data_IF_951316711350
#
_entry.id   IF_951316711350
#
_cell.length_a   1.000
_cell.length_b   1.000
_cell.length_c   1.000
_cell.angle_alpha   90.00
_cell.angle_beta   90.00
_cell.angle_gamma   90.00
#
_symmetry.space_group_name_H-M   'P 1'
#
loop_
_entity.id
_entity.type
_entity.pdbx_description
1 polymer ?
#
# COMPACT_ATOMS: atom_id res chain seq x y z
N UNK A 1 4.20 24.88 21.67
CA UNK A 1 3.08 24.17 21.07
C UNK A 1 3.00 22.57 20.86
N UNK A 2 4.02 22.09 19.90
CA UNK A 2 4.25 21.08 19.87
C UNK A 2 4.33 19.68 20.73
N UNK A 3 4.98 20.14 22.05
CA UNK A 3 5.21 19.38 23.33
C UNK A 3 4.29 18.53 23.65
N UNK A 4 2.96 19.04 23.15
CA UNK A 4 1.46 18.53 24.12
C UNK A 4 0.76 17.15 23.23
N UNK A 5 1.50 16.95 21.95
CA UNK A 5 0.55 16.37 20.98
C UNK A 5 0.33 15.00 20.87
N UNK A 6 1.65 14.18 21.78
CA UNK A 6 1.46 13.08 22.43
C UNK A 6 0.14 12.68 23.11
N UNK A 7 0.09 13.48 24.33
CA UNK A 7 -0.43 13.68 25.47
C UNK A 7 -2.11 14.09 24.95
N UNK A 8 -2.07 14.24 23.89
CA UNK A 8 -3.79 14.98 23.37
C UNK A 8 -4.16 13.73 22.73
N UNK A 9 -3.21 12.97 21.65
CA UNK A 9 -3.60 11.44 21.40
C UNK A 9 -4.00 10.56 22.39
N UNK A 10 -3.47 10.52 23.97
CA UNK A 10 -3.14 9.80 25.06
C UNK A 10 -4.47 9.81 25.94
N UNK A 11 -5.33 11.46 25.31
CA UNK A 11 -7.10 11.18 26.34
C UNK A 11 -7.53 10.48 26.24
N UNK A 12 -8.40 9.91 26.83
CA UNK A 12 -9.30 8.77 26.91
C UNK A 12 -10.47 8.60 25.43
N UNK A 13 -10.98 9.45 25.62
CA UNK A 13 -11.67 9.90 24.48
C UNK A 13 -11.19 9.56 23.29
N UNK A 14 -10.08 10.57 22.68
CA UNK A 14 -9.27 10.07 21.29
C UNK A 14 -9.13 8.70 21.41
N UNK A 15 -8.42 7.68 22.23
CA UNK A 15 -8.03 6.65 22.16
C UNK A 15 -9.39 5.86 22.44
N UNK A 16 -10.33 5.75 22.54
CA UNK A 16 -11.49 5.07 22.29
C UNK A 16 -12.17 5.26 20.81
N UNK A 17 -12.18 6.51 20.53
CA UNK A 17 -12.29 6.97 18.86
C UNK A 17 -11.33 6.02 17.68
N UNK A 18 -9.95 6.15 18.31
CA UNK A 18 -8.87 5.39 17.58
C UNK A 18 -9.37 3.69 17.55
N UNK A 19 -9.79 3.57 18.64
CA UNK A 19 -10.06 1.77 19.33
C UNK A 19 -11.52 1.39 18.21
N UNK A 20 -12.34 1.92 18.00
CA UNK A 20 -13.61 1.55 17.74
C UNK A 20 -13.03 1.69 16.15
N UNK A 21 -12.10 2.66 15.68
CA UNK A 21 -11.75 3.08 14.03
C UNK A 21 -11.20 1.94 13.58
N UNK A 22 -9.83 1.50 14.41
CA UNK A 22 -8.65 0.81 14.11
C UNK A 22 -8.47 -0.78 14.35
N UNK A 23 -9.05 -1.19 15.75
CA UNK A 23 -9.08 -2.14 16.29
C UNK A 23 -10.65 -3.06 16.39
N UNK A 24 -12.05 -2.39 15.76
CA UNK A 24 -13.00 -3.30 16.43
C UNK A 24 -12.97 -4.68 14.69
N UNK A 25 -12.54 -3.66 13.87
CA UNK A 25 -12.31 -4.73 12.74
C UNK A 25 -11.23 -5.65 12.26
N UNK A 26 -10.43 -5.83 12.97
CA UNK A 26 -9.00 -6.16 12.96
C UNK A 26 -9.14 -7.43 13.42
N UNK A 27 -8.93 -8.23 12.61
CA UNK A 27 -9.30 -10.10 12.88
C UNK A 27 -7.98 -10.57 13.08
N UNK A 28 -6.73 -10.09 13.23
CA UNK A 28 -5.47 -10.71 13.22
C UNK A 28 -5.47 -10.44 14.71
N UNK A 29 -4.56 -11.60 15.69
CA UNK A 29 -4.36 -11.59 16.87
C UNK A 29 -2.91 -11.30 16.62
N UNK A 30 -2.37 -10.77 18.09
CA UNK A 30 -0.92 -10.73 18.23
C UNK A 30 -0.38 -12.35 18.91
N UNK A 31 0.76 -12.32 19.22
CA UNK A 31 1.49 -13.30 20.44
C UNK A 31 0.52 -13.66 21.67
N UNK A 32 -0.36 -12.68 21.78
CA UNK A 32 -1.76 -12.79 23.52
C UNK A 32 -2.66 -13.61 23.13
N UNK A 33 -2.79 -13.66 21.87
CA UNK A 33 -4.30 -14.42 21.11
C UNK A 33 -5.27 -13.65 21.45
N UNK A 34 -5.37 -12.88 21.68
CA UNK A 34 -6.42 -11.91 22.50
C UNK A 34 -6.98 -11.46 20.74
N UNK A 35 -8.28 -11.74 20.90
CA UNK A 35 -9.25 -11.22 19.74
C UNK A 35 -9.97 -9.54 20.34
N UNK A 36 -10.84 -8.97 18.90
CA UNK A 36 -11.73 -8.28 18.98
C UNK A 36 -13.06 -8.06 20.30
N UNK A 37 -13.31 -9.74 20.39
CA UNK A 37 -14.01 -9.95 21.54
C UNK A 37 -13.71 -9.65 22.75
N UNK A 38 -12.18 -9.98 23.31
CA UNK A 38 -12.17 -10.19 24.07
C UNK A 38 -11.42 -8.91 24.63
N UNK A 39 -10.67 -8.31 23.60
CA UNK A 39 -10.39 -6.88 24.13
C UNK A 39 -11.48 -5.80 24.20
N UNK A 40 -12.94 -6.03 23.75
CA UNK A 40 -14.16 -5.26 24.06
C UNK A 40 -14.02 -4.92 25.35
N UNK A 41 -14.49 -6.25 25.94
CA UNK A 41 -14.88 -6.61 27.70
C UNK A 41 -13.53 -5.50 28.27
N UNK A 42 -12.42 -5.39 27.89
CA UNK A 42 -11.53 -4.89 28.49
C UNK A 42 -10.74 -3.55 28.28
N UNK A 43 -11.43 -3.19 27.20
CA UNK A 43 -10.90 -2.07 26.25
C UNK A 43 -10.51 -0.58 27.61
N UNK A 44 -11.03 -0.38 28.10
CA UNK A 44 -11.17 0.46 29.59
C UNK A 44 -9.91 0.46 30.12
N UNK A 45 -9.74 -0.86 30.87
CA UNK A 45 -8.52 -1.34 31.43
C UNK A 45 -7.38 -1.24 30.56
N UNK A 46 -7.26 -1.49 29.53
CA UNK A 46 -6.21 -1.26 28.44
C UNK A 46 -5.59 -0.01 28.26
N UNK A 47 -6.76 0.73 27.33
CA UNK A 47 -6.67 2.62 27.27
C UNK A 47 -5.94 2.88 28.50
N UNK A 48 -5.86 2.70 29.94
CA UNK A 48 -5.46 3.12 31.01
C UNK A 48 -4.15 2.42 31.61
N UNK A 49 -3.85 1.25 31.11
CA UNK A 49 -2.37 0.77 31.07
C UNK A 49 -1.64 1.15 30.34
N UNK A 50 -1.85 1.71 29.08
CA UNK A 50 -1.41 2.14 27.76
C UNK A 50 -0.82 3.91 28.46
N UNK A 51 -1.93 4.65 28.13
CA UNK A 51 -2.15 6.12 29.35
C UNK A 51 -0.53 5.72 29.81
N UNK A 52 -1.12 5.45 31.35
CA UNK A 52 -0.34 5.70 32.68
C UNK A 52 1.29 4.91 32.18
N UNK A 53 1.27 3.72 31.48
CA UNK A 53 3.28 3.00 31.12
C UNK A 53 3.47 4.28 30.12
N UNK A 54 3.01 4.63 28.89
CA UNK A 54 3.36 5.56 28.16
C UNK A 54 3.72 6.93 28.63
N UNK A 55 3.22 7.32 29.61
CA UNK A 55 3.66 8.52 30.52
C UNK A 55 4.70 8.66 31.48
N UNK A 56 4.67 7.16 32.06
CA UNK A 56 5.88 7.11 32.94
C UNK A 56 7.07 6.19 32.18
N UNK A 57 7.04 6.68 30.98
CA UNK A 57 8.32 6.26 30.29
C UNK A 57 8.48 4.43 29.88
N UNK A 58 7.44 3.65 30.39
CA UNK A 58 7.65 2.37 30.76
C UNK A 58 7.02 1.55 29.66
N UNK A 59 6.76 2.14 28.84
CA UNK A 59 5.67 1.26 28.03
C UNK A 59 6.50 0.33 27.11
N UNK A 60 6.29 -0.97 26.99
CA UNK A 60 6.95 -2.07 26.63
C UNK A 60 5.98 -2.51 25.50
N UNK A 61 6.48 -2.48 24.19
CA UNK A 61 5.66 -3.69 23.16
C UNK A 61 5.88 -5.20 23.33
N UNK A 62 4.76 -6.20 23.39
CA UNK A 62 5.04 -7.55 23.29
C UNK A 62 5.21 -7.34 21.55
N UNK A 63 6.46 -8.66 21.81
CA UNK A 63 6.72 -9.01 20.38
C UNK A 63 6.00 -9.34 19.69
N UNK A 64 6.43 -8.95 18.17
CA UNK A 64 5.40 -9.03 17.57
C UNK A 64 5.04 -10.24 16.89
N UNK A 65 3.89 -10.86 16.26
CA UNK A 65 3.71 -12.35 15.76
C UNK A 65 4.17 -12.34 14.18
N UNK A 66 5.04 -13.48 14.04
CA UNK A 66 5.20 -13.59 12.32
C UNK A 66 3.99 -13.80 11.53
N UNK A 67 3.82 -13.21 10.50
CA UNK A 67 3.08 -13.87 9.27
C UNK A 67 3.79 -14.15 8.12
N UNK A 68 4.13 -14.96 7.33
CA UNK A 68 5.02 -15.34 6.08
C UNK A 68 3.23 -14.97 5.62
N UNK A 69 4.20 -13.70 4.29
CA UNK A 69 3.02 -13.89 2.69
C UNK A 69 4.37 -14.16 1.58
N UNK A 70 3.66 -15.19 0.76
CA UNK A 70 4.24 -15.58 -0.37
C UNK A 70 4.01 -14.73 -1.10
N UNK A 71 5.13 -14.66 -2.20
CA UNK A 71 4.43 -13.21 -3.14
C UNK A 71 4.58 -14.15 -4.58
N UNK A 72 4.83 -15.12 -4.89
CA UNK A 72 4.99 -15.57 -5.46
C UNK A 72 5.84 -17.06 -5.59
N UNK A 73 6.36 -18.58 -6.19
CA UNK A 73 6.64 -19.55 -5.93
C UNK A 73 8.60 -19.60 -5.80
N UNK A 74 8.82 -18.33 -6.57
CA UNK A 74 10.53 -17.95 -6.67
C UNK A 74 10.93 -17.13 -6.17
N UNK A 75 10.14 -16.28 -4.99
CA UNK A 75 10.34 -15.18 -3.48
C UNK A 75 10.36 -15.76 -2.03
N UNK A 76 11.34 -15.44 -1.57
CA UNK A 76 11.39 -15.65 -0.23
C UNK A 76 9.73 -14.98 0.26
N UNK A 77 9.42 -15.55 1.27
CA UNK A 77 8.19 -14.93 1.79
C UNK A 77 8.52 -13.67 2.87
N UNK A 78 7.59 -12.67 2.60
CA UNK A 78 7.34 -11.47 3.35
C UNK A 78 6.96 -11.46 4.68
N UNK A 79 8.25 -11.30 5.64
CA UNK A 79 7.59 -11.46 7.11
C UNK A 79 7.01 -10.28 7.32
N UNK A 80 5.50 -10.62 8.07
CA UNK A 80 4.43 -9.24 8.42
C UNK A 80 4.40 -9.75 9.93
N UNK A 81 5.07 -8.23 10.39
CA UNK A 81 4.76 -8.06 11.80
C UNK A 81 3.81 -7.76 12.29
N UNK A 82 2.88 -8.50 13.60
CA UNK A 82 1.75 -8.69 13.83
C UNK A 82 1.30 -8.13 15.18
N UNK A 83 1.40 -6.82 15.52
CA UNK A 83 1.42 -6.25 16.84
C UNK A 83 -0.35 -7.19 17.74
N UNK A 84 0.11 -7.05 19.40
CA UNK A 84 -0.85 -6.87 19.71
C UNK A 84 -2.15 -6.34 19.67
N UNK A 85 -3.32 -6.39 20.01
CA UNK A 85 -4.16 -4.95 20.20
C UNK A 85 -4.40 -4.13 20.47
N UNK A 86 -3.54 -4.19 21.98
CA UNK A 86 -2.81 -3.25 22.78
C UNK A 86 -1.98 -2.49 22.00
N UNK A 87 -0.58 -3.31 21.60
CA UNK A 87 0.07 -2.30 21.16
C UNK A 87 -0.19 -1.65 19.52
N UNK A 88 -1.23 -2.68 19.16
CA UNK A 88 -2.07 -1.61 17.75
C UNK A 88 -2.42 -0.34 18.10
N UNK A 89 -3.02 -0.65 18.97
CA UNK A 89 -3.76 1.07 20.10
C UNK A 89 -2.66 1.80 19.81
N UNK A 90 -1.42 1.52 20.77
CA UNK A 90 -0.36 2.26 21.08
C UNK A 90 0.23 2.88 19.82
N UNK A 91 0.66 1.97 18.69
CA UNK A 91 1.08 2.21 17.45
C UNK A 91 -0.09 3.31 16.89
N UNK A 92 -1.33 3.40 17.05
CA UNK A 92 -2.34 4.02 16.36
C UNK A 92 -2.36 5.09 16.84
N UNK A 93 -1.85 5.89 18.22
CA UNK A 93 -1.84 6.80 18.87
C UNK A 93 -0.26 7.14 18.26
N UNK A 94 0.81 7.04 18.33
CA UNK A 94 2.30 7.26 17.64
C UNK A 94 1.74 7.61 16.03
N UNK A 95 1.22 6.82 15.16
CA UNK A 95 0.76 7.66 13.61
C UNK A 95 -0.08 8.56 13.63
N UNK A 96 -1.17 8.70 15.00
CA UNK A 96 -1.83 10.09 14.64
C UNK A 96 -1.23 11.27 15.16
N UNK A 97 -0.30 11.04 16.49
CA UNK A 97 1.14 12.07 16.51
C UNK A 97 2.02 12.62 15.57
N UNK A 98 2.25 11.25 14.38
CA UNK A 98 3.51 11.63 13.73
C UNK A 98 2.83 12.80 12.39
N UNK A 99 1.71 12.20 11.98
CA UNK A 99 0.68 12.87 11.04
C UNK A 99 1.05 14.26 11.23
N UNK A 100 0.29 14.55 12.51
CA UNK A 100 0.77 16.59 13.19
C UNK A 100 2.21 17.00 12.81
N UNK A 101 3.13 15.74 12.91
CA UNK A 101 4.06 16.71 12.96
C UNK A 101 5.19 16.48 11.28
N UNK A 102 4.51 15.38 10.67
CA UNK A 102 4.68 15.11 9.07
C UNK A 102 3.45 15.08 8.26
N UNK A 103 3.13 16.10 7.99
CA UNK A 103 1.44 15.64 7.64
C UNK A 103 2.01 15.72 6.06
N UNK A 104 2.76 15.82 5.16
CA UNK A 104 3.11 15.85 3.87
C UNK A 104 3.30 13.93 3.33
N UNK A 105 3.70 13.55 4.27
CA UNK A 105 4.66 11.86 4.49
C UNK A 105 3.63 11.26 4.89
N UNK A 106 2.53 11.77 5.57
CA UNK A 106 0.97 11.41 6.02
C UNK A 106 0.19 10.93 4.98
N UNK A 107 0.06 11.31 4.12
CA UNK A 107 -0.67 11.66 2.99
C UNK A 107 0.32 11.60 1.60
N UNK A 108 0.63 9.65 1.25
CA UNK A 108 1.22 9.56 0.13
C UNK A 108 0.49 9.37 -0.94
N UNK A 109 0.72 9.78 -2.24
CA UNK A 109 -0.01 9.52 -3.09
C UNK A 109 -0.68 8.26 -3.60
N UNK A 110 -2.05 8.29 -4.42
CA UNK A 110 -2.91 7.45 -4.68
C UNK A 110 -1.53 6.39 -5.60
N UNK A 111 -1.60 5.49 -6.24
CA UNK A 111 -1.06 4.56 -7.22
C UNK A 111 -1.77 5.14 -8.56
N UNK A 112 -2.97 5.73 -9.15
CA UNK A 112 -3.90 6.16 -9.48
C UNK A 112 -3.32 8.10 -9.78
N UNK A 113 -3.03 8.43 -8.75
CA UNK A 113 -2.64 10.30 -8.76
C UNK A 113 -1.32 10.18 -9.39
N UNK A 114 -0.13 9.02 -9.32
CA UNK A 114 1.12 8.58 -9.39
C UNK A 114 1.08 8.56 -11.00
N UNK A 115 -0.28 7.61 -11.70
CA UNK A 115 0.05 7.37 -13.08
C UNK A 115 -0.72 8.36 -13.50
N UNK A 116 -1.49 9.49 -12.79
CA UNK A 116 -2.18 10.50 -13.74
C UNK A 116 -1.12 11.50 -13.66
N UNK A 117 -0.21 11.75 -13.07
CA UNK A 117 1.04 12.85 -12.64
C UNK A 117 2.00 11.94 -13.87
N UNK A 118 2.18 11.13 -14.21
CA UNK A 118 3.10 10.64 -15.27
C UNK A 118 2.65 10.41 -16.37
N UNK A 119 1.01 10.65 -16.38
CA UNK A 119 0.67 10.72 -17.74
C UNK A 119 0.68 12.25 -18.19
N UNK A 120 0.31 13.13 -17.42
CA UNK A 120 0.32 14.85 -17.56
C UNK A 120 1.88 14.91 -18.09
N UNK A 121 2.96 14.59 -17.82
CA UNK A 121 4.59 14.54 -17.60
C UNK A 121 4.77 13.79 -18.98
N UNK A 122 4.38 13.03 -19.23
CA UNK A 122 4.34 12.15 -20.79
C UNK A 122 3.94 12.87 -22.10
N UNK A 123 2.54 13.93 -21.42
CA UNK A 123 1.56 14.36 -22.84
C UNK A 123 2.68 16.00 -22.86
N UNK A 124 3.63 16.40 -22.28
CA UNK A 124 4.68 17.42 -22.29
C UNK A 124 5.38 17.10 -23.81
N UNK A 125 5.98 15.80 -24.04
CA UNK A 125 6.66 15.83 -24.84
C UNK A 125 8.03 16.08 -24.54
N UNK A 126 9.01 16.80 -23.42
CA UNK A 126 9.99 16.97 -22.96
C UNK A 126 10.90 15.83 -22.84
N UNK A 127 10.09 14.41 -22.38
CA UNK A 127 11.35 13.68 -21.69
C UNK A 127 11.81 12.31 -23.08
N UNK A 128 12.74 11.96 -23.33
CA UNK A 128 12.84 10.53 -24.23
C UNK A 128 13.41 9.68 -23.63
N UNK A 129 13.34 10.04 -22.72
CA UNK A 129 14.16 8.36 -21.71
C UNK A 129 13.26 8.03 -20.11
N UNK A 130 13.32 6.70 -20.00
CA UNK A 130 12.61 6.50 -18.31
C UNK A 130 13.89 5.89 -17.81
N UNK A 131 13.65 5.86 -16.60
CA UNK A 131 14.78 5.17 -15.42
C UNK A 131 13.91 4.96 -14.10
N UNK A 132 13.89 3.24 -14.38
CA UNK A 132 12.96 2.60 -13.03
C UNK A 132 13.82 2.02 -12.49
N UNK A 133 13.37 1.89 -11.19
CA UNK A 133 14.58 1.51 -9.88
C UNK A 133 13.77 1.17 -8.68
N UNK A 134 13.95 -0.19 -8.26
CA UNK A 134 13.41 -1.31 -7.40
C UNK A 134 14.02 -1.02 -6.20
N UNK A 135 13.95 -0.80 -5.08
CA UNK A 135 14.46 -1.14 -3.81
C UNK A 135 14.48 -2.58 -3.50
N UNK A 136 15.72 -3.26 -3.09
CA UNK A 136 15.74 -4.62 -2.34
C UNK A 136 15.35 -4.22 -0.92
N UNK A 137 14.61 -5.11 -0.39
CA UNK A 137 13.93 -5.24 0.87
C UNK A 137 13.71 -4.17 1.89
N UNK A 138 13.32 -3.01 0.87
CA UNK A 138 13.46 -1.71 1.15
C UNK A 138 13.18 -1.43 2.57
N UNK A 139 12.35 -2.07 3.57
CA UNK A 139 11.64 -1.97 5.11
C UNK A 139 12.62 -2.15 5.84
N UNK A 140 13.49 -3.66 5.49
CA UNK A 140 14.53 -4.58 5.84
C UNK A 140 16.00 -3.55 6.03
N UNK A 141 16.04 -2.75 4.82
CA UNK A 141 17.17 -2.21 4.71
C UNK A 141 16.94 -0.52 4.90
N UNK A 142 16.15 -0.58 5.68
CA UNK A 142 15.88 1.19 6.18
C UNK A 142 17.09 0.94 7.77
N UNK A 143 18.04 2.28 7.62
CA UNK A 143 19.12 2.20 8.27
C UNK A 143 18.14 3.18 9.94
N UNK A 144 18.32 2.70 11.21
CA UNK A 144 17.15 3.22 11.92
C UNK A 144 17.68 4.34 12.76
N UNK A 145 19.46 4.54 12.15
CA UNK A 145 20.31 5.54 12.80
C UNK A 145 19.56 7.23 12.29
N UNK A 146 19.61 6.72 10.31
CA UNK A 146 19.53 7.89 9.95
C UNK A 146 17.76 8.07 9.87
N UNK A 147 17.12 7.09 10.38
CA UNK A 147 15.68 7.67 10.13
C UNK A 147 15.47 8.44 11.87
N UNK A 148 16.41 8.03 12.63
CA UNK A 148 15.89 8.20 13.89
C UNK A 148 16.49 10.38 14.31
N UNK A 149 18.06 10.40 13.02
CA UNK A 149 18.25 11.49 13.12
C UNK A 149 17.55 12.52 12.23
N UNK A 150 16.39 12.18 11.43
CA UNK A 150 15.40 12.76 10.61
C UNK A 150 14.45 12.94 11.43
N UNK A 151 13.87 12.70 12.37
CA UNK A 151 12.73 12.27 13.07
C UNK A 151 13.13 13.63 14.05
N UNK A 152 14.35 13.55 14.77
CA UNK A 152 14.94 14.14 15.87
C UNK A 152 15.06 15.64 15.11
N UNK A 153 15.20 15.92 14.23
CA UNK A 153 15.51 17.17 13.25
C UNK A 153 14.05 17.45 13.87
N UNK A 154 12.76 17.23 14.11
CA UNK A 154 11.39 17.79 14.00
C UNK A 154 10.81 17.70 15.37
N UNK A 155 11.18 16.07 15.96
CA UNK A 155 10.08 15.97 17.37
C UNK A 155 11.36 16.11 18.27
N UNK A 156 10.75 17.22 19.15
CA UNK A 156 12.16 17.03 20.34
C UNK A 156 11.07 16.47 22.16
N UNK A 157 9.94 15.84 21.78
CA UNK A 157 9.34 14.90 22.27
C UNK A 157 10.25 13.78 23.31
N UNK A 158 10.74 13.84 23.97
CA UNK A 158 11.49 12.41 24.15
C UNK A 158 10.83 11.41 24.61
N UNK A 159 9.55 11.34 25.05
CA UNK A 159 8.74 10.33 25.18
C UNK A 159 8.14 9.70 23.80
N UNK A 160 7.64 10.40 22.40
CA UNK A 160 7.55 10.23 22.12
C UNK A 160 8.65 9.38 20.87
N UNK A 161 10.00 9.82 21.01
CA UNK A 161 11.04 9.27 20.69
C UNK A 161 11.14 7.97 20.82
N UNK A 162 11.33 7.77 22.07
CA UNK A 162 11.26 6.27 22.89
C UNK A 162 10.70 5.34 22.52
N UNK A 163 9.31 5.84 22.37
CA UNK A 163 8.03 4.81 22.07
C UNK A 163 8.52 4.50 20.46
N UNK A 164 8.92 5.42 19.69
CA UNK A 164 9.17 5.36 18.37
C UNK A 164 10.54 4.31 18.16
N UNK A 165 11.44 4.27 19.18
CA UNK A 165 12.74 3.54 18.93
C UNK A 165 12.24 1.91 19.26
N UNK A 166 11.02 1.91 20.59
CA UNK A 166 11.02 0.92 21.47
C UNK A 166 9.97 -0.04 19.97
N UNK A 167 8.73 0.58 19.04
CA UNK A 167 8.52 0.16 18.42
C UNK A 167 9.21 -0.13 17.43
N UNK A 168 9.98 0.18 16.98
CA UNK A 168 10.77 -0.32 15.60
C UNK A 168 11.74 -1.42 16.01
N UNK A 169 12.48 -1.47 16.87
CA UNK A 169 13.69 -2.24 17.85
C UNK A 169 12.88 -3.35 18.43
N UNK A 170 11.27 -3.17 18.60
CA UNK A 170 10.67 -4.52 18.84
C UNK A 170 10.57 -6.11 17.83
N UNK A 171 11.42 -6.85 18.41
CA UNK A 171 11.22 -8.30 17.42
C UNK A 171 10.16 -8.63 17.48
N UNK A 172 10.31 -8.98 16.02
CA UNK A 172 8.99 -10.39 15.57
C UNK A 172 9.51 -11.73 15.62
N UNK A 173 8.81 -12.33 16.47
CA UNK A 173 8.83 -14.00 16.81
C UNK A 173 9.03 -14.56 15.68
N UNK A 174 9.45 -15.53 15.90
CA UNK A 174 10.94 -16.04 16.56
C UNK A 174 12.04 -15.14 16.89
N UNK A 175 12.57 -14.47 16.41
CA UNK A 175 13.70 -13.42 16.91
C UNK A 175 13.70 -12.93 18.15
N UNK A 176 14.66 -13.10 18.82
CA UNK A 176 15.22 -12.51 20.22
C UNK A 176 15.35 -11.32 20.52
N UNK A 177 16.48 -11.21 19.11
CA UNK A 177 17.27 -9.62 19.32
C UNK A 177 16.70 -8.83 17.99
N UNK A 178 17.04 -7.72 18.25
CA UNK A 178 16.53 -6.24 17.76
C UNK A 178 17.84 -6.43 16.47
N UNK A 179 17.42 -6.17 15.73
CA UNK A 179 18.17 -5.82 14.12
C UNK A 179 18.57 -4.41 14.36
N UNK A 180 20.10 -4.16 14.10
CA UNK A 180 20.22 -2.52 13.94
C UNK A 180 19.69 -1.83 12.86
N UNK A 181 18.96 -2.48 11.76
CA UNK A 181 18.88 -2.45 10.54
C UNK A 181 17.38 -2.63 10.22
N UNK A 182 16.51 -2.23 9.34
CA UNK A 182 14.77 -2.13 9.17
C UNK A 182 14.06 -1.93 9.86
N UNK A 183 13.16 -1.56 10.14
CA UNK A 183 11.49 -1.45 10.50
C UNK A 183 10.78 -2.50 10.39
N UNK A 184 10.10 -2.75 11.31
CA UNK A 184 9.22 -4.45 11.19
C UNK A 184 7.96 -3.62 10.30
N UNK A 185 7.71 -4.54 8.95
CA UNK A 185 6.72 -4.38 8.34
C UNK A 185 5.35 -4.80 8.70
N UNK A 186 4.30 -4.36 8.51
CA UNK A 186 2.89 -4.49 8.65
C UNK A 186 2.65 -3.60 10.01
N UNK A 187 3.25 -3.18 10.78
CA UNK A 187 3.17 -1.98 11.94
C UNK A 187 2.14 -0.48 11.00
N UNK A 188 1.32 0.02 12.17
CA UNK A 188 0.42 1.28 11.41
C UNK A 188 1.66 2.33 10.77
N UNK A 189 2.70 2.83 11.78
CA UNK A 189 3.88 3.98 11.49
C UNK A 189 4.59 3.13 10.29
N UNK A 190 4.45 1.93 10.12
CA UNK A 190 6.00 2.04 9.18
C UNK A 190 6.16 2.25 8.06
N UNK A 191 4.84 2.59 7.02
CA UNK A 191 4.61 3.62 6.06
C UNK A 191 5.17 4.82 6.46
N UNK A 192 4.66 5.57 7.14
CA UNK A 192 5.01 7.11 7.41
C UNK A 192 6.47 6.98 7.62
N UNK A 193 6.74 6.21 8.52
CA UNK A 193 8.23 5.90 8.97
C UNK A 193 9.66 5.96 7.49
N UNK A 194 8.92 4.98 6.65
CA UNK A 194 9.65 4.47 5.61
C UNK A 194 9.37 6.11 4.25
N UNK A 195 8.20 7.08 4.37
CA UNK A 195 8.28 8.53 3.86
C UNK A 195 9.20 9.44 4.49
N UNK A 196 9.25 9.60 5.94
CA UNK A 196 10.12 10.45 6.77
C UNK A 196 11.66 10.07 6.27
N UNK A 197 11.77 8.79 5.66
CA UNK A 197 12.83 8.02 5.70
C UNK A 197 13.78 8.69 3.95
N UNK A 198 12.55 8.83 3.19
CA UNK A 198 13.00 9.14 1.79
C UNK A 198 12.57 10.57 1.17
N UNK A 199 12.13 11.25 1.96
CA UNK A 199 11.94 12.76 2.14
C UNK A 199 12.30 13.68 1.46
N UNK A 200 14.02 13.33 1.77
CA UNK A 200 15.09 14.44 1.07
C UNK A 200 15.34 14.06 -0.57
N UNK A 201 15.30 12.25 -0.87
CA UNK A 201 14.92 11.74 -2.07
C UNK A 201 13.86 12.41 -3.08
N UNK A 202 12.73 12.13 -1.92
CA UNK A 202 11.78 12.79 -3.06
C UNK A 202 11.90 14.33 -3.61
N UNK A 203 12.34 15.20 -2.78
CA UNK A 203 12.60 16.83 -2.99
C UNK A 203 13.70 16.72 -3.82
N UNK A 204 14.35 15.91 -4.46
CA UNK A 204 15.34 16.22 -5.51
C UNK A 204 14.68 16.94 -6.64
N UNK A 205 15.27 17.98 -7.32
CA UNK A 205 15.03 18.75 -8.19
C UNK A 205 15.73 18.73 -9.22
N UNK A 206 15.33 19.04 -10.55
CA UNK A 206 16.43 18.71 -11.96
C UNK A 206 15.57 18.94 -13.08
N UNK A 207 16.14 18.64 -14.16
CA UNK A 207 15.75 19.00 -15.52
C UNK A 207 15.18 17.30 -15.74
N UNK A 208 14.58 16.73 -14.26
CA UNK A 208 13.58 15.43 -14.61
C UNK A 208 12.72 15.86 -14.26
N UNK A 209 11.67 14.66 -14.08
CA UNK A 209 10.38 13.95 -13.56
C UNK A 209 11.15 13.19 -12.41
N UNK A 210 10.56 12.92 -11.12
CA UNK A 210 10.71 11.86 -10.26
C UNK A 210 9.30 11.29 -9.75
N UNK A 211 9.28 10.64 -9.15
CA UNK A 211 8.02 10.01 -8.78
C UNK A 211 8.41 8.82 -8.01
N UNK A 212 7.86 8.23 -6.92
CA UNK A 212 7.76 7.09 -6.29
C UNK A 212 6.76 6.64 -5.38
N UNK A 213 6.92 5.43 -5.35
CA UNK A 213 5.43 5.07 -4.25
C UNK A 213 5.89 3.84 -4.09
N UNK A 214 6.43 3.90 -2.44
CA UNK A 214 7.23 3.12 -1.40
C UNK A 214 8.65 2.69 -2.28
N UNK A 215 8.44 1.39 -2.46
CA UNK A 215 10.21 1.11 -2.90
C UNK A 215 10.18 0.66 -4.56
N UNK A 216 8.95 1.29 -5.25
CA UNK A 216 9.27 1.86 -6.98
C UNK A 216 9.26 2.90 -7.12
N UNK A 217 10.34 3.24 -7.91
CA UNK A 217 10.71 4.86 -8.34
C UNK A 217 10.74 4.77 -9.85
N UNK A 218 10.24 5.58 -10.37
CA UNK A 218 10.54 6.31 -11.62
C UNK A 218 10.87 7.46 -12.21
N UNK A 219 11.70 8.25 -12.79
CA UNK A 219 12.39 9.35 -13.07
C UNK A 219 12.10 9.05 -14.81
N UNK A 220 11.75 10.38 -15.43
CA UNK A 220 11.24 10.46 -16.76
C UNK A 220 12.58 11.77 -17.29
N UNK A 221 13.39 11.51 -17.82
CA UNK A 221 14.54 12.39 -18.56
C UNK A 221 15.24 12.63 -20.33
N UNK A 222 15.63 13.42 -20.17
CA UNK A 222 16.23 13.60 -21.37
C UNK A 222 17.71 13.02 -21.66
N UNK A 223 18.05 12.52 -22.38
CA UNK A 223 19.01 11.32 -23.52
C UNK A 223 20.61 12.43 -22.75
N UNK A 224 20.98 13.58 -22.78
CA UNK A 224 21.88 13.99 -22.74
C UNK A 224 22.08 14.47 -20.81
N UNK A 225 20.91 13.86 -20.32
CA UNK A 225 21.37 14.25 -18.45
C UNK A 225 21.00 12.56 -18.23
N UNK A 226 20.64 11.77 -18.82
CA UNK A 226 20.01 10.49 -18.15
C UNK A 226 21.47 9.73 -17.52
N UNK A 227 22.35 9.61 -18.22
CA UNK A 227 23.51 9.24 -16.97
C UNK A 227 24.34 9.87 -15.72
N UNK A 228 23.80 11.06 -15.77
CA UNK A 228 24.39 11.83 -14.50
C UNK A 228 23.11 11.58 -13.39
N UNK A 229 21.78 11.81 -13.98
CA UNK A 229 20.95 11.70 -13.20
C UNK A 229 20.90 10.04 -12.40
N UNK A 230 20.94 9.54 -13.34
CA UNK A 230 21.25 7.85 -12.87
C UNK A 230 21.94 7.72 -12.13
N UNK A 231 23.08 8.17 -12.51
CA UNK A 231 24.38 8.05 -11.20
C UNK A 231 24.21 9.11 -9.64
N UNK A 232 23.47 10.25 -9.88
CA UNK A 232 23.16 11.01 -8.92
C UNK A 232 22.42 10.52 -8.37
N UNK A 233 20.96 10.13 -8.45
CA UNK A 233 19.84 9.12 -8.05
C UNK A 233 20.46 7.82 -7.43
N UNK A 234 21.17 7.26 -7.93
CA UNK A 234 21.19 6.09 -7.32
C UNK A 234 22.31 5.97 -6.36
N UNK A 235 23.60 6.98 -6.11
CA UNK A 235 24.19 7.30 -5.64
C UNK A 235 23.61 8.15 -4.43
N UNK A 236 22.88 8.56 -4.54
CA UNK A 236 22.05 8.79 -3.14
C UNK A 236 21.14 8.13 -2.49
N UNK A 237 20.78 6.89 -2.87
CA UNK A 237 19.89 5.59 -2.62
C UNK A 237 21.11 5.42 -1.20
N UNK A 238 22.54 4.52 -2.37
CA UNK A 238 23.13 3.68 -2.21
C UNK A 238 24.19 4.50 -0.90
N UNK A 239 24.19 5.88 -0.88
CA UNK A 239 25.43 6.50 -0.13
C UNK A 239 25.03 6.95 1.35
N UNK A 240 23.72 7.87 0.65
CA UNK A 240 23.41 8.78 1.84
C UNK A 240 22.08 7.82 2.64
N UNK A 241 21.37 7.11 1.89
CA UNK A 241 20.25 6.22 2.70
C UNK A 241 20.92 4.78 2.86
N UNK A 242 21.95 4.73 2.23
CA UNK A 242 22.32 2.93 2.80
C UNK A 242 21.22 1.97 1.92
N UNK A 243 20.53 2.40 1.27
CA UNK A 243 19.66 1.28 0.79
C UNK A 243 20.63 0.28 -0.37
N UNK A 244 19.64 -0.12 -0.44
CA UNK A 244 20.30 -1.71 -1.78
C UNK A 244 19.50 -1.36 -2.83
N UNK A 245 19.67 -1.28 -4.31
CA UNK A 245 19.03 -1.41 -5.55
C UNK A 245 18.82 -3.06 -5.81
N UNK A 246 18.03 -3.19 -6.70
CA UNK A 246 17.51 -4.47 -7.42
C UNK A 246 17.58 -4.44 -8.35
N UNK A 247 18.77 -4.68 -9.04
CA UNK A 247 19.45 -4.65 -10.68
C UNK A 247 18.76 -6.00 -11.37
N UNK A 248 18.12 -6.67 -10.90
CA UNK A 248 16.99 -7.46 -11.88
C UNK A 248 15.86 -7.31 -11.75
N UNK A 249 15.14 -5.99 -11.65
CA UNK A 249 14.13 -5.09 -11.63
C UNK A 249 14.31 -3.72 -12.34
N UNK A 250 15.83 -3.68 -12.73
CA UNK A 250 15.98 -2.16 -12.80
C UNK A 250 15.45 -2.38 -14.69
N UNK A 251 15.13 -1.32 -15.74
CA UNK A 251 14.58 -0.78 -16.47
C UNK A 251 15.08 0.46 -16.76
N UNK A 252 15.60 0.50 -18.02
CA UNK A 252 15.96 2.02 -18.67
C UNK A 252 15.41 1.64 -20.31
N UNK A 253 15.41 2.99 -20.89
CA UNK A 253 14.92 3.06 -22.01
C UNK A 253 14.44 3.95 -23.20
N UNK A 254 14.33 4.36 -24.19
CA UNK A 254 13.41 5.00 -25.17
C UNK A 254 12.13 4.75 -24.56
N UNK A 255 11.55 6.42 -24.37
CA UNK A 255 9.87 5.94 -24.22
C UNK A 255 9.15 5.51 -25.30
N UNK A 256 9.68 6.34 -26.32
CA UNK A 256 9.14 5.64 -27.94
C UNK A 256 9.29 4.18 -28.53
N UNK A 257 10.16 3.60 -28.12
CA UNK A 257 10.35 2.49 -28.65
C UNK A 257 10.17 1.33 -27.49
N UNK A 258 10.36 1.20 -26.32
CA UNK A 258 10.08 0.91 -25.01
C UNK A 258 8.91 1.26 -24.07
N UNK A 259 7.84 0.55 -23.57
CA UNK A 259 7.26 0.66 -22.55
C UNK A 259 7.42 -0.58 -21.66
N UNK A 260 7.14 0.46 -20.25
CA UNK A 260 7.47 -0.43 -19.10
C UNK A 260 6.12 -0.37 -17.73
N UNK A 261 6.76 -1.70 -17.20
CA UNK A 261 5.56 -1.33 -16.46
C UNK A 261 5.74 -0.64 -15.07
N UNK A 262 4.79 0.49 -14.82
CA UNK A 262 4.69 0.97 -12.93
C UNK A 262 3.13 0.60 -12.06
N UNK A 263 3.64 0.55 -11.35
CA UNK A 263 2.34 0.09 -10.12
C UNK A 263 1.03 -0.37 -10.90
N UNK A 264 1.69 -1.42 -11.94
CA UNK A 264 0.30 -2.53 -12.81
C UNK A 264 -0.14 -1.84 -13.85
N UNK A 265 0.35 -0.79 -14.22
CA UNK A 265 0.05 -0.28 -15.65
C UNK A 265 1.07 -0.49 -16.17
N UNK A 266 0.78 -0.46 -17.48
CA UNK A 266 1.79 -0.30 -18.84
C UNK A 266 1.71 0.95 -19.19
N UNK A 267 3.32 1.65 -19.46
CA UNK A 267 3.22 3.03 -20.04
C UNK A 267 4.38 2.85 -20.82
N UNK A 268 3.96 3.80 -21.95
CA UNK A 268 5.09 4.40 -22.64
C UNK A 268 4.49 5.56 -23.90
N UNK A 269 5.49 5.69 -25.11
CA UNK A 269 4.58 6.38 -26.12
C UNK A 269 4.36 5.36 -27.10
N UNK A 270 3.47 6.10 -28.25
CA UNK A 270 3.49 5.09 -29.30
C UNK A 270 4.11 6.29 -30.61
N UNK A 271 4.61 5.64 -31.76
CA UNK A 271 5.15 6.14 -33.15
C UNK A 271 4.86 7.50 -32.90
N UNK A 272 3.81 8.23 -32.48
CA UNK A 272 3.29 9.95 -32.82
C UNK A 272 3.61 10.86 -31.19
N UNK A 273 4.50 10.08 -30.20
CA UNK A 273 4.62 10.61 -29.29
C UNK A 273 3.50 10.96 -28.20
N UNK A 274 2.65 10.12 -28.23
CA UNK A 274 1.27 10.03 -27.94
C UNK A 274 1.40 9.09 -26.68
N UNK A 275 0.84 9.39 -25.47
CA UNK A 275 1.36 8.86 -24.06
C UNK A 275 -0.15 7.69 -24.22
N UNK A 276 0.47 6.24 -24.31
CA UNK A 276 0.08 4.98 -23.94
C UNK A 276 -0.41 4.56 -22.59
N UNK A 277 -1.52 4.49 -22.04
CA UNK A 277 -1.86 3.95 -20.83
C UNK A 277 -2.60 2.70 -20.65
N UNK A 278 -1.90 1.22 -20.21
CA UNK A 278 -2.94 0.14 -20.80
C UNK A 278 -2.32 -0.62 -18.98
N UNK A 279 -3.76 -1.57 -18.82
CA UNK A 279 -3.18 -2.78 -17.98
C UNK A 279 -2.26 -3.26 -17.90
N UNK A 280 -1.23 -3.81 -17.07
CA UNK A 280 -0.15 -4.88 -17.01
C UNK A 280 -1.10 -5.90 -17.51
N UNK A 281 0.09 -7.41 -18.40
CA UNK A 281 -0.53 -8.27 -19.14
C UNK A 281 -0.74 -9.25 -17.60
N UNK A 282 0.33 -9.46 -16.87
CA UNK A 282 -0.19 -10.13 -15.63
C UNK A 282 -1.47 -10.17 -14.74
N UNK A 283 -2.00 -8.59 -14.84
CA UNK A 283 -3.30 -8.52 -13.74
C UNK A 283 -3.94 -8.53 -14.67
N UNK A 284 -4.35 -8.10 -15.81
CA UNK A 284 -5.44 -9.43 -16.80
C UNK A 284 -5.64 -10.31 -16.60
N UNK A 285 -4.27 -11.41 -16.96
CA UNK A 285 -4.75 -12.82 -17.13
C UNK A 285 -5.56 -13.14 -15.13
N UNK A 286 -4.57 -12.41 -14.00
CA UNK A 286 -5.27 -12.22 -12.79
C UNK A 286 -6.43 -11.89 -12.59
N UNK A 287 -7.21 -10.73 -13.61
CA UNK A 287 -8.64 -10.92 -13.47
C UNK A 287 -9.57 -11.49 -13.98
N UNK A 288 -8.92 -12.03 -15.35
CA UNK A 288 -9.70 -13.43 -16.21
C UNK A 288 -9.94 -14.56 -15.12
N UNK A 289 -8.99 -15.12 -14.28
CA UNK A 289 -8.61 -15.80 -13.39
C UNK A 289 -9.44 -15.95 -12.21
N UNK A 290 -9.97 -14.59 -11.60
CA UNK A 290 -10.90 -14.31 -10.92
C UNK A 290 -12.30 -14.58 -11.42
N UNK A 291 -12.66 -14.23 -12.53
CA UNK A 291 -13.96 -14.85 -13.31
C UNK A 291 -14.11 -16.29 -13.44
N UNK A 292 -12.89 -16.31 -14.23
CA UNK A 292 -12.94 -18.22 -14.10
C UNK A 292 -13.41 -18.97 -12.76
N UNK A 293 -12.44 -18.35 -11.96
CA UNK A 293 -13.04 -19.11 -10.62
C UNK A 293 -14.45 -18.78 -9.88
N UNK A 294 -14.95 -17.71 -10.44
CA UNK A 294 -16.32 -17.41 -9.56
C UNK A 294 -17.40 -18.18 -10.58
N UNK A 295 -16.76 -18.24 -12.03
CA UNK A 295 -17.86 -19.14 -12.53
C UNK A 295 -18.13 -20.57 -12.56
N UNK A 296 -16.55 -20.79 -12.26
CA UNK A 296 -16.37 -22.27 -11.95
C UNK A 296 -17.03 -22.51 -10.59
N UNK A 297 -17.44 -21.73 -9.47
CA UNK A 297 -18.37 -21.89 -8.06
C UNK A 297 -19.44 -22.16 -8.45
N UNK A 298 -19.48 -21.39 -9.30
CA UNK A 298 -21.31 -21.41 -9.50
C UNK A 298 -21.79 -22.05 -10.38
N UNK A 299 -21.22 -22.92 -11.32
CA UNK A 299 -21.52 -24.02 -11.86
C UNK A 299 -21.60 -25.42 -10.84
N UNK A 300 -20.16 -25.44 -9.91
CA UNK A 300 -20.26 -26.46 -9.70
C UNK A 300 -21.42 -26.29 -8.22
N UNK A 301 -21.71 -25.45 -7.78
CA UNK A 301 -22.78 -25.28 -7.03
C UNK A 301 -24.23 -24.96 -7.29
N UNK A 302 -24.65 -24.82 -8.58
CA UNK A 302 -25.93 -25.29 -9.29
C UNK A 302 -25.89 -26.88 -9.68
N UNK A 303 -24.96 -27.50 -9.89
CA UNK A 303 -24.77 -28.92 -10.63
C UNK A 303 -25.08 -29.96 -8.89
N UNK A 304 -24.30 -29.30 -7.71
CA UNK A 304 -24.74 -30.11 -6.65
C UNK A 304 -25.67 -29.80 -5.38
N UNK A 305 -25.75 -28.55 -5.55
CA UNK A 305 -27.22 -28.11 -4.52
C UNK A 305 -28.03 -27.75 -4.99
N UNK A 306 -28.63 -27.93 -5.75
CA UNK A 306 -29.96 -27.66 -6.54
C UNK A 306 -30.62 -26.05 -5.82
N UNK A 307 -29.83 -25.10 -6.02
CA UNK A 307 -30.15 -23.70 -6.12
C UNK A 307 -29.66 -23.24 -4.48
N UNK A 308 -28.80 -23.37 -3.72
CA UNK A 308 -28.00 -22.58 -2.73
C UNK A 308 -27.62 -21.00 -3.03
N UNK A 309 -27.04 -20.92 -4.07
CA UNK A 309 -26.17 -19.87 -4.65
C UNK A 309 -27.28 -19.55 -6.34
N UNK A 310 -27.66 -18.03 -5.59
CA UNK A 310 -28.40 -17.76 -6.30
C UNK A 310 -28.51 -17.05 -7.71
N UNK A 311 -28.67 -16.65 -8.99
CA UNK A 311 -28.02 -16.20 -10.09
C UNK A 311 -27.98 -14.74 -10.05
N UNK A 312 -28.54 -14.20 -8.71
CA UNK A 312 -28.29 -12.98 -8.23
C UNK A 312 -27.41 -12.40 -7.71
N UNK A 313 -26.83 -13.66 -6.66
CA UNK A 313 -25.66 -13.49 -6.00
C UNK A 313 -24.06 -13.99 -6.62
N UNK A 314 -24.39 -14.36 -7.63
CA UNK A 314 -23.69 -14.59 -8.89
C UNK A 314 -23.49 -13.07 -9.81
N UNK A 315 -24.48 -12.81 -10.15
CA UNK A 315 -24.79 -11.29 -10.64
C UNK A 315 -24.09 -10.22 -10.17
N UNK A 316 -23.94 -10.29 -8.49
CA UNK A 316 -23.07 -9.58 -7.47
C UNK A 316 -22.00 -9.58 -7.64
N UNK A 317 -21.94 -11.21 -7.32
CA UNK A 317 -20.22 -11.32 -7.46
C UNK A 317 -19.65 -10.55 -8.64
N UNK A 318 -19.88 -11.29 -9.59
CA UNK A 318 -19.30 -10.53 -10.99
C UNK A 318 -19.09 -9.49 -10.81
N UNK A 319 -20.53 -8.77 -10.87
CA UNK A 319 -20.06 -6.93 -10.97
C UNK A 319 -19.53 -6.70 -9.94
N UNK A 320 -18.88 -6.77 -8.46
CA UNK A 320 -17.84 -6.81 -7.21
C UNK A 320 -16.26 -6.87 -8.11
N UNK A 321 -16.30 -7.97 -8.71
CA UNK A 321 -14.96 -8.45 -9.30
C UNK A 321 -14.55 -7.06 -10.44
N UNK A 322 -15.63 -6.39 -11.49
CA UNK A 322 -15.29 -6.14 -12.72
C UNK A 322 -15.55 -4.86 -12.33
N UNK A 323 -16.55 -4.32 -11.75
CA UNK A 323 -16.69 -2.62 -11.13
C UNK A 323 -16.34 -2.15 -9.82
N UNK A 324 -16.56 -3.14 -9.09
CA UNK A 324 -16.10 -3.21 -7.45
C UNK A 324 -17.19 -2.18 -7.18
N UNK A 325 -16.82 -1.52 -6.05
CA UNK A 325 -17.77 -1.28 -4.46
C UNK A 325 -17.30 0.33 -4.61
N UNK A 326 -18.99 1.38 -4.62
CA UNK A 326 -18.26 3.07 -4.04
C UNK A 326 -19.35 2.90 -2.21
N UNK A 327 -18.61 2.81 -1.39
CA UNK A 327 -18.72 3.20 -0.13
C UNK A 327 -18.85 4.52 -0.04
N UNK A 328 -19.82 5.35 0.88
CA UNK A 328 -20.08 6.71 1.59
C UNK A 328 -19.29 6.49 2.78
N UNK A 329 -18.47 7.18 2.90
CA UNK A 329 -18.10 7.50 3.53
C UNK A 329 -18.54 8.45 5.04
N UNK A 330 -18.97 8.16 5.89
CA UNK A 330 -20.17 9.07 7.10
C UNK A 330 -18.63 9.63 7.58
N UNK A 331 -18.26 10.84 7.29
CA UNK A 331 -17.61 11.78 8.17
C UNK A 331 -18.67 12.99 8.38
N UNK A 332 -18.61 13.89 9.84
CA UNK A 332 -19.57 14.31 9.65
C UNK A 332 -19.29 16.08 8.86
N UNK A 333 -18.59 16.13 8.50
CA UNK A 333 -17.96 17.48 6.90
C UNK A 333 -17.95 17.22 6.05
N UNK A 334 -18.37 16.01 5.20
CA UNK A 334 -18.31 15.63 3.56
C UNK A 334 -18.57 14.32 2.90
N UNK A 335 -19.52 14.54 2.48
CA UNK A 335 -20.24 13.58 1.54
C UNK A 335 -19.24 12.97 0.34
N UNK A 336 -18.18 12.27 1.15
CA UNK A 336 -17.38 11.87 0.55
C UNK A 336 -17.40 9.89 -0.13
N UNK A 337 -17.54 10.29 -1.63
CA UNK A 337 -17.26 8.66 -1.58
C UNK A 337 -16.34 7.92 -2.29
N UNK A 338 -15.47 6.94 -1.66
CA UNK A 338 -14.64 5.47 -1.35
C UNK A 338 -15.33 4.83 -2.24
N UNK A 339 -14.09 4.64 -3.46
CA UNK A 339 -14.71 3.56 -4.72
C UNK A 339 -13.20 2.59 -4.52
N UNK A 340 -14.19 1.67 -4.65
CA UNK A 340 -12.61 0.76 -4.44
C UNK A 340 -12.91 -0.42 -5.89
N UNK A 341 -12.12 -1.39 -6.43
CA UNK A 341 -11.84 -1.91 -7.39
C UNK A 341 -11.21 -2.13 -8.24
N UNK A 342 -11.56 -3.14 -9.56
CA UNK A 342 -10.22 -2.88 -10.35
C UNK A 342 -10.35 -1.91 -11.57
N UNK A 343 -11.76 -1.30 -12.24
CA UNK A 343 -11.85 -0.31 -12.69
C UNK A 343 -11.45 0.71 -12.55
N UNK A 344 -12.08 1.38 -10.93
CA UNK A 344 -11.44 2.32 -10.45
C UNK A 344 -10.04 2.73 -10.09
N UNK A 345 -9.42 1.35 -9.65
CA UNK A 345 -8.03 0.94 -9.69
C UNK A 345 -6.86 1.97 -11.13
N UNK A 346 -7.80 1.22 -12.63
CA UNK A 346 -7.07 1.53 -13.93
C UNK A 346 -7.96 2.75 -14.49
N UNK A 347 -8.49 3.11 -13.80
CA UNK A 347 -9.55 4.55 -13.99
C UNK A 347 -8.45 5.78 -14.79
N UNK A 348 -6.90 5.56 -15.03
CA UNK A 348 -6.14 6.06 -15.90
C UNK A 348 -6.09 5.81 -17.00
N UNK A 349 -6.20 4.42 -17.45
CA UNK A 349 -5.98 4.16 -18.44
C UNK A 349 -6.38 5.10 -20.09
N UNK A 350 -6.03 5.25 -21.07
CA UNK A 350 -6.43 5.60 -22.52
C UNK A 350 -6.46 4.73 -23.46
N UNK A 351 -5.57 3.13 -23.22
CA UNK A 351 -5.82 2.29 -24.33
C UNK A 351 -7.05 1.17 -24.25
N UNK A 352 -7.85 1.20 -24.59
CA UNK A 352 -9.01 0.39 -24.12
C UNK A 352 -8.98 -0.57 -24.64
N UNK A 353 -8.05 -1.53 -25.53
CA UNK A 353 -7.88 -2.56 -26.37
C UNK A 353 -7.81 -3.59 -25.15
N UNK A 354 -7.14 -3.52 -24.01
CA UNK A 354 -7.33 -4.72 -22.94
C UNK A 354 -8.87 -5.06 -22.34
N UNK A 355 -9.77 -3.75 -22.29
CA UNK A 355 -11.22 -3.77 -22.00
C UNK A 355 -12.26 -4.22 -22.77
N UNK A 356 -11.75 -4.16 -24.04
CA UNK A 356 -13.06 -4.85 -25.22
C UNK A 356 -12.29 -6.16 -25.17
N UNK A 357 -10.90 -6.60 -24.64
CA UNK A 357 -10.89 -7.76 -24.82
C UNK A 357 -11.70 -8.65 -23.51
N UNK A 358 -11.38 -8.29 -22.68
CA UNK A 358 -12.27 -8.50 -21.39
C UNK A 358 -13.70 -8.87 -21.66
N UNK A 359 -14.06 -8.09 -22.04
CA UNK A 359 -15.71 -8.03 -22.18
C UNK A 359 -16.22 -9.24 -23.22
N UNK A 360 -15.29 -8.95 -24.47
CA UNK A 360 -15.51 -10.20 -24.97
C UNK A 360 -14.91 -11.92 -24.18
N UNK A 361 -14.42 -11.67 -23.45
CA UNK A 361 -14.20 -12.63 -22.45
C UNK A 361 -15.16 -13.23 -21.83
N UNK A 362 -15.59 -12.37 -21.05
CA UNK A 362 -16.43 -12.09 -20.19
C UNK A 362 -18.15 -12.73 -20.70
N UNK A 363 -17.99 -12.41 -21.79
CA UNK A 363 -19.17 -12.48 -22.89
C UNK A 363 -19.47 -14.26 -23.30
N UNK A 364 -17.78 -14.49 -23.06
CA UNK A 364 -17.77 -16.15 -24.31
C UNK A 364 -17.68 -17.54 -23.12
N UNK A 365 -17.67 -16.69 -21.34
CA UNK A 365 -17.87 -17.40 -20.63
C UNK A 365 -19.19 -17.59 -20.19
N UNK A 366 -19.73 -16.62 -19.95
CA UNK A 366 -21.31 -16.51 -19.67
C UNK A 366 -22.22 -17.30 -20.86
N UNK A 367 -22.08 -17.39 -22.09
CA UNK A 367 -22.31 -18.21 -23.14
C UNK A 367 -22.30 -19.69 -22.98
N UNK A 368 -20.93 -19.63 -22.23
CA UNK A 368 -20.45 -21.55 -22.33
C UNK A 368 -20.91 -21.57 -21.05
N UNK A 369 -22.28 -20.93 -20.18
CA UNK A 369 -23.14 -21.60 -18.72
C UNK A 369 -24.31 -22.44 -19.29
N UNK A 370 -24.35 -21.74 -20.95
CA UNK A 370 -25.86 -22.37 -21.26
C UNK A 370 -27.12 -22.02 -20.21
N UNK A 371 -27.25 -20.72 -19.54
CA UNK A 371 -27.97 -20.60 -18.95
C UNK A 371 -29.56 -20.03 -19.78
N UNK A 372 -30.79 -20.32 -19.48
CA UNK A 372 -31.77 -19.67 -19.81
C UNK A 372 -31.54 -18.40 -20.32
N UNK A 373 -31.98 -18.38 -21.26
CA UNK A 373 -32.16 -16.32 -22.17
C UNK A 373 -32.50 -15.56 -21.43
N UNK A 374 -33.38 -15.79 -20.28
CA UNK A 374 -33.92 -14.74 -19.30
C UNK A 374 -32.85 -14.55 -18.75
N UNK A 375 -32.22 -15.53 -17.87
CA UNK A 375 -31.23 -15.35 -16.74
C UNK A 375 -29.92 -15.00 -17.61
N UNK A 376 -29.45 -15.46 -19.04
CA UNK A 376 -28.16 -14.53 -19.25
C UNK A 376 -28.27 -12.99 -19.59
N UNK A 377 -30.04 -12.66 -20.36
CA UNK A 377 -29.98 -11.47 -20.12
C UNK A 377 -29.72 -10.47 -18.73
N UNK A 378 -29.85 -10.79 -17.67
CA UNK A 378 -29.49 -10.47 -16.58
C UNK A 378 -28.69 -9.98 -16.13
N UNK A 379 -27.26 -10.80 -16.66
CA UNK A 379 -25.79 -11.04 -16.31
C UNK A 379 -24.97 -9.53 -17.13
N UNK A 380 -25.95 -9.54 -18.91
CA UNK A 380 -25.30 -8.99 -19.30
C UNK A 380 -26.05 -7.34 -19.36
#
# INVERSE_FOLDING_TARGET
MKRKLLKSQLRKKNMKDLSSKAIKFYSATGLDNVNYRTYSKREETFIEEIRERVLKNNYKFTRYKEKLILKNRYSYPRCISIPTLKDKLTLKVILETLKEYFPQEARPPLPQECIKAIKMELEKEIYTHFIKLDLSDFYGNITQEILMDKIKVIIKDELLLELIINAIKNPTYPKVKCEKKGIPQGLSISNILAHIYMNEFDSINGDFFLIRYVDDILILCNEENHDRIYKETTGFLTSNLKLILNDKKEEKGLLVEESFNYLGYKLGLNKMGTSMISVKKSNMEKQEKRIINLITKYKYQQEKTGSSYSTKAFIFELNLIITGAVSKKMDEQSDSYKRYGWVFFYSQINCLDRLYHLDRFIDNQIKNLNLPKKEEKKIK
#
